data_IF_649969185043
#
_entry.id   IF_649969185043
#
_cell.length_a   1.000
_cell.length_b   1.000
_cell.length_c   1.000
_cell.angle_alpha   90.00
_cell.angle_beta   90.00
_cell.angle_gamma   90.00
#
_symmetry.space_group_name_H-M   'P 1'
#
loop_
_entity.id
_entity.type
_entity.pdbx_description
1 polymer ?
#
# COMPACT_ATOMS: atom_id res chain seq x y z
N UNK A 1 -2.75 67.16 29.82
CA UNK A 1 -1.48 67.07 29.18
C UNK A 1 -1.54 66.10 27.56
N UNK A 2 -2.28 66.47 26.90
CA UNK A 2 -2.01 67.66 25.82
C UNK A 2 0.05 67.12 25.18
N UNK A 3 0.19 66.09 23.69
CA UNK A 3 1.37 66.50 22.99
C UNK A 3 0.56 66.40 21.93
N UNK A 4 0.08 67.73 21.03
CA UNK A 4 -0.59 67.67 19.82
C UNK A 4 0.68 67.92 18.87
N UNK A 5 1.00 67.38 17.70
CA UNK A 5 2.17 68.00 16.77
C UNK A 5 1.54 67.97 15.65
N UNK A 6 1.12 69.08 15.24
CA UNK A 6 0.57 69.78 13.91
C UNK A 6 1.85 69.09 12.65
N UNK A 7 1.13 68.61 11.38
CA UNK A 7 2.01 69.06 10.22
C UNK A 7 1.15 68.85 9.40
N UNK A 8 0.45 69.67 8.40
CA UNK A 8 0.38 70.69 7.53
C UNK A 8 -0.58 69.82 6.62
N UNK A 9 -1.37 70.26 6.01
CA UNK A 9 -2.62 70.03 4.96
C UNK A 9 -1.41 71.08 3.64
N UNK A 10 -1.18 69.99 2.42
CA UNK A 10 -1.33 70.06 1.57
C UNK A 10 -2.14 69.36 0.48
N UNK A 11 -3.17 69.97 0.03
CA UNK A 11 -4.35 69.79 -1.42
C UNK A 11 -3.46 69.63 -2.45
N UNK A 12 -3.30 68.14 -3.03
CA UNK A 12 -3.08 68.29 -4.31
C UNK A 12 -3.82 67.22 -4.90
N UNK A 13 -4.84 68.20 -5.76
CA UNK A 13 -5.74 67.02 -6.74
C UNK A 13 -4.73 66.59 -7.90
N UNK A 14 -4.99 65.42 -8.01
CA UNK A 14 -4.21 64.59 -9.23
C UNK A 14 -5.36 63.67 -9.92
N UNK A 15 -5.67 63.71 -11.11
CA UNK A 15 -7.06 63.28 -11.85
C UNK A 15 -5.97 62.25 -12.52
N UNK A 16 -6.84 60.97 -11.49
CA UNK A 16 -6.36 59.63 -12.26
C UNK A 16 -7.02 59.34 -12.84
N UNK A 17 -6.83 59.21 -14.36
CA UNK A 17 -7.32 58.41 -15.66
C UNK A 17 -7.85 56.64 -14.82
N UNK A 18 -9.18 56.45 -14.97
CA UNK A 18 -9.16 54.82 -14.61
C UNK A 18 -8.71 53.80 -16.23
N UNK A 19 -7.77 53.69 -16.24
CA UNK A 19 -7.23 52.96 -17.63
C UNK A 19 -7.99 51.22 -17.12
N UNK A 20 -9.02 51.11 -17.47
CA UNK A 20 -9.46 49.95 -17.90
C UNK A 20 -8.29 48.64 -18.35
N UNK A 21 -7.84 48.13 -17.13
CA UNK A 21 -6.81 46.72 -17.59
C UNK A 21 -7.82 45.76 -17.76
N UNK A 22 -7.39 45.43 -18.73
CA UNK A 22 -8.48 44.03 -19.37
C UNK A 22 -7.09 43.22 -18.96
N UNK A 23 -7.49 42.63 -17.54
CA UNK A 23 -6.55 41.41 -17.04
C UNK A 23 -6.59 40.10 -17.96
N UNK A 24 -6.25 40.06 -19.14
CA UNK A 24 -5.62 38.92 -20.00
C UNK A 24 -4.82 38.06 -19.24
N UNK A 25 -5.33 37.09 -17.71
CA UNK A 25 -5.04 35.99 -17.62
C UNK A 25 -4.08 34.95 -18.04
N UNK A 26 -2.52 35.29 -18.38
CA UNK A 26 -2.30 34.39 -18.75
C UNK A 26 -2.19 33.17 -17.72
N UNK A 27 -2.75 32.10 -17.76
CA UNK A 27 -2.36 31.07 -17.14
C UNK A 27 -0.99 30.28 -17.75
N UNK A 28 -0.08 31.17 -16.72
CA UNK A 28 1.12 30.44 -16.81
C UNK A 28 1.43 28.87 -16.74
N UNK A 29 1.13 28.37 -17.83
CA UNK A 29 1.76 27.09 -17.81
C UNK A 29 3.42 26.60 -16.85
N UNK A 30 3.37 26.12 -16.16
CA UNK A 30 4.63 26.25 -15.18
C UNK A 30 5.57 25.28 -16.38
N UNK A 31 6.27 26.01 -16.45
CA UNK A 31 7.16 24.99 -17.79
C UNK A 31 8.13 24.85 -16.65
N UNK A 32 8.07 23.44 -16.20
CA UNK A 32 9.18 23.05 -15.13
C UNK A 32 10.39 23.11 -15.98
N UNK A 33 11.56 23.35 -14.48
CA UNK A 33 12.58 23.56 -14.80
C UNK A 33 13.23 22.76 -15.66
N UNK A 34 14.16 23.07 -16.70
CA UNK A 34 14.60 21.84 -17.75
C UNK A 34 16.09 21.40 -16.88
N UNK A 35 15.56 19.83 -16.36
CA UNK A 35 15.83 18.99 -15.28
C UNK A 35 15.15 18.36 -14.68
N UNK A 36 13.89 18.90 -14.69
CA UNK A 36 12.70 17.59 -14.01
C UNK A 36 12.04 16.68 -14.88
N UNK A 37 11.85 15.60 -15.08
CA UNK A 37 11.17 14.88 -15.71
C UNK A 37 9.53 14.58 -16.01
N UNK A 38 9.07 15.62 -15.78
CA UNK A 38 7.20 16.38 -16.13
C UNK A 38 6.64 15.29 -14.40
N UNK A 39 7.60 14.96 -13.30
CA UNK A 39 6.74 13.97 -12.56
C UNK A 39 6.90 14.74 -10.92
N UNK A 40 5.33 15.04 -10.61
CA UNK A 40 5.21 15.18 -9.48
C UNK A 40 6.40 15.19 -8.11
N UNK A 41 6.73 15.30 -7.57
CA UNK A 41 7.18 15.65 -5.84
C UNK A 41 6.35 14.55 -5.38
N UNK A 42 6.79 13.44 -4.85
CA UNK A 42 6.42 12.34 -3.87
C UNK A 42 5.26 10.93 -4.77
N UNK A 43 5.73 11.50 -6.18
CA UNK A 43 5.54 10.59 -6.79
C UNK A 43 6.08 9.36 -6.52
N UNK A 44 5.37 7.82 -6.80
CA UNK A 44 6.26 6.52 -6.37
C UNK A 44 6.20 5.56 -7.57
N UNK A 45 7.45 4.92 -8.36
CA UNK A 45 7.47 4.10 -9.59
C UNK A 45 8.55 3.10 -8.97
N UNK A 46 8.17 2.13 -9.50
CA UNK A 46 9.22 1.15 -9.76
C UNK A 46 10.02 1.37 -10.85
N UNK A 47 11.27 0.90 -10.78
CA UNK A 47 12.55 0.91 -11.74
C UNK A 47 12.75 -0.70 -12.23
N UNK A 48 13.47 -0.77 -12.74
CA UNK A 48 14.21 -2.05 -13.63
C UNK A 48 15.85 -1.87 -13.49
N UNK A 49 16.42 -0.53 -12.37
CA UNK A 49 17.61 -0.89 -11.93
C UNK A 49 17.90 -1.35 -10.83
N UNK A 50 18.91 -1.05 -10.42
CA UNK A 50 18.94 -1.61 -8.95
C UNK A 50 19.46 -0.39 -7.49
N UNK A 51 19.34 0.57 -8.95
CA UNK A 51 18.86 2.01 -7.88
C UNK A 51 18.24 3.20 -8.64
N UNK A 52 18.15 4.55 -7.32
CA UNK A 52 17.07 5.12 -8.11
C UNK A 52 17.97 5.90 -8.82
N UNK A 53 16.98 6.62 -10.04
CA UNK A 53 18.25 8.05 -10.71
C UNK A 53 17.64 8.93 -10.32
N UNK A 54 18.75 9.87 -10.91
CA UNK A 54 19.14 11.55 -10.50
C UNK A 54 17.20 11.79 -9.95
N UNK A 55 17.27 12.88 -8.79
CA UNK A 55 16.43 13.49 -8.78
C UNK A 55 15.14 12.21 -8.37
N UNK A 56 15.39 11.20 -7.32
CA UNK A 56 14.57 10.35 -7.07
C UNK A 56 15.06 9.43 -5.68
N UNK A 57 14.82 9.17 -4.65
CA UNK A 57 15.26 8.59 -3.34
C UNK A 57 14.44 7.07 -3.17
N UNK A 58 15.45 6.18 -2.72
CA UNK A 58 14.69 4.70 -2.55
C UNK A 58 13.41 5.03 -1.30
N UNK A 59 12.10 4.36 -1.96
CA UNK A 59 11.09 4.50 -1.22
C UNK A 59 11.18 3.24 0.26
N UNK A 60 11.38 3.56 1.19
CA UNK A 60 11.68 2.70 1.98
C UNK A 60 10.57 2.26 2.94
N UNK A 61 9.12 2.76 2.81
CA UNK A 61 8.29 2.29 3.31
C UNK A 61 7.59 1.37 2.65
N UNK A 62 8.02 0.93 1.68
CA UNK A 62 7.49 0.15 0.58
C UNK A 62 8.71 -1.36 0.63
N UNK A 63 9.84 -1.21 0.98
CA UNK A 63 10.52 -2.27 1.08
C UNK A 63 10.45 -3.69 1.40
N UNK A 64 10.27 -4.70 0.20
CA UNK A 64 9.77 -6.05 0.42
C UNK A 64 8.35 -5.87 0.34
N UNK A 65 7.50 -4.86 0.21
CA UNK A 65 5.76 -5.45 0.09
C UNK A 65 5.37 -4.58 -1.06
N UNK A 66 4.41 -5.53 -1.16
CA UNK A 66 3.41 -5.84 -2.60
C UNK A 66 2.41 -3.89 -2.22
N UNK A 67 2.40 -3.15 -3.46
CA UNK A 67 1.79 -1.93 -3.09
C UNK A 67 0.53 -2.03 -3.28
N UNK A 68 -0.34 -1.59 -2.59
CA UNK A 68 -1.70 -1.73 -3.44
C UNK A 68 -2.33 -0.09 -3.03
N UNK A 69 -3.31 -0.03 -3.89
CA UNK A 69 -4.07 1.21 -3.92
C UNK A 69 -4.93 1.39 -3.24
N UNK A 70 -5.35 2.63 -2.67
CA UNK A 70 -6.26 2.80 -1.63
C UNK A 70 -7.05 3.62 -2.05
N UNK A 71 -8.25 3.59 -1.59
CA UNK A 71 -9.93 4.83 -1.71
C UNK A 71 -9.94 5.64 -0.83
N UNK A 72 -9.29 5.43 0.53
CA UNK A 72 -9.33 6.52 1.46
C UNK A 72 -8.34 7.30 1.68
N UNK A 73 -7.66 8.39 1.86
CA UNK A 73 -6.61 9.02 2.29
C UNK A 73 -6.04 8.45 3.67
N UNK A 74 -6.65 7.77 4.20
CA UNK A 74 -6.78 7.84 5.85
C UNK A 74 -5.85 6.14 5.59
N UNK A 75 -6.37 5.66 4.73
CA UNK A 75 -5.64 4.47 4.53
C UNK A 75 -4.11 4.20 4.21
N UNK A 76 -3.69 5.48 3.65
CA UNK A 76 -2.19 5.50 2.91
C UNK A 76 -0.84 5.37 3.94
N UNK A 77 -0.42 4.32 3.66
CA UNK A 77 1.12 4.07 4.43
C UNK A 77 0.75 3.00 5.32
N UNK A 78 -0.35 2.77 5.32
CA UNK A 78 -0.75 1.50 6.13
C UNK A 78 -0.04 0.48 5.80
N UNK A 79 0.53 -0.64 6.33
CA UNK A 79 1.39 -2.13 6.22
C UNK A 79 0.79 -2.90 6.99
N UNK A 80 0.43 -4.19 5.81
CA UNK A 80 0.04 -5.50 6.63
C UNK A 80 0.93 -6.48 6.83
N UNK A 81 1.27 -6.92 7.74
CA UNK A 81 2.02 -8.68 7.35
C UNK A 81 3.91 -8.06 7.64
N UNK A 82 4.63 -9.06 7.36
CA UNK A 82 6.00 -8.85 7.49
C UNK A 82 6.33 -8.66 5.95
N UNK A 83 7.55 -7.68 5.79
CA UNK A 83 7.89 -7.29 4.25
C UNK A 83 8.85 -8.71 3.94
N UNK A 84 9.22 -9.35 3.17
CA UNK A 84 10.04 -10.15 1.71
C UNK A 84 11.26 -9.97 2.16
N UNK A 85 11.84 -10.81 2.46
CA UNK A 85 13.26 -10.64 2.13
C UNK A 85 13.94 -10.27 1.27
N UNK A 86 15.00 -9.48 0.83
CA UNK A 86 15.67 -9.51 -0.80
C UNK A 86 15.73 -11.18 -1.14
N UNK A 87 15.39 -11.32 -2.87
CA UNK A 87 15.52 -12.47 -3.27
C UNK A 87 15.33 -13.74 -2.75
N UNK A 88 14.50 -13.67 -1.34
CA UNK A 88 13.79 -15.32 -0.53
C UNK A 88 12.46 -15.57 -1.33
N UNK A 89 12.38 -16.38 -1.71
CA UNK A 89 11.34 -16.83 -1.85
C UNK A 89 10.28 -16.67 -0.23
N UNK A 90 8.96 -16.01 -0.20
CA UNK A 90 7.94 -16.57 0.94
C UNK A 90 7.63 -17.93 1.28
N UNK A 91 8.24 -18.18 2.16
CA UNK A 91 7.54 -19.81 2.75
C UNK A 91 6.17 -19.25 3.11
N UNK A 92 4.87 -20.58 2.44
CA UNK A 92 3.84 -20.84 3.17
C UNK A 92 3.38 -21.67 3.68
N UNK A 93 1.81 -22.01 4.05
CA UNK A 93 1.46 -22.92 4.99
C UNK A 93 0.35 -22.70 4.45
N UNK A 94 -0.54 -24.35 3.71
CA UNK A 94 -1.83 -24.30 3.76
C UNK A 94 -2.49 -25.27 4.69
N UNK A 95 -3.25 -24.97 5.26
CA UNK A 95 -4.60 -25.91 5.98
C UNK A 95 -5.46 -26.39 5.90
N UNK A 96 -5.85 -27.77 5.67
CA UNK A 96 -6.61 -28.65 5.07
C UNK A 96 -7.54 -28.58 6.38
N UNK A 97 -9.22 -28.67 5.32
CA UNK A 97 -10.00 -29.41 6.24
C UNK A 97 -10.85 -30.21 5.59
N UNK A 98 -10.99 -31.52 5.84
CA UNK A 98 -12.22 -32.50 5.17
C UNK A 98 -12.59 -33.50 6.27
N UNK A 99 -13.98 -34.32 5.58
CA UNK A 99 -14.76 -35.06 6.28
C UNK A 99 -14.51 -36.25 5.80
N UNK A 100 -14.56 -37.07 6.59
CA UNK A 100 -14.86 -38.60 5.90
C UNK A 100 -15.77 -39.38 7.03
N UNK A 101 -16.83 -39.39 5.70
CA UNK A 101 -17.94 -40.62 6.35
C UNK A 101 -17.74 -41.74 6.58
N UNK A 102 -18.20 -42.29 8.20
CA UNK A 102 -17.47 -43.67 7.61
C UNK A 102 -19.19 -44.45 7.62
N UNK A 103 -19.27 -45.64 6.85
CA UNK A 103 -20.84 -46.31 6.46
C UNK A 103 -20.68 -46.53 8.07
N UNK A 104 -22.19 -47.60 8.35
CA UNK A 104 -21.97 -48.57 9.49
C UNK A 104 -22.00 -49.48 8.80
N UNK A 105 -20.81 -50.61 9.99
CA UNK A 105 -20.52 -51.95 9.29
C UNK A 105 -20.75 -52.65 10.68
N UNK A 106 -21.50 -54.00 10.58
CA UNK A 106 -22.03 -55.12 11.80
C UNK A 106 -20.73 -55.93 11.77
N UNK A 107 -20.04 -56.04 12.87
CA UNK A 107 -19.18 -57.46 13.66
C UNK A 107 -20.14 -57.92 14.88
N UNK A 108 -19.82 -59.59 14.15
CA UNK A 108 -20.14 -60.69 14.67
C UNK A 108 -19.39 -60.91 16.29
N UNK A 109 -19.77 -60.41 17.44
CA UNK A 109 -19.19 -60.87 18.21
C UNK A 109 -19.15 -62.06 19.41
N UNK A 110 -18.25 -63.11 19.72
CA UNK A 110 -18.55 -64.31 20.09
C UNK A 110 -19.12 -64.20 21.04
N UNK A 111 -19.44 -62.48 22.25
CA UNK A 111 -20.35 -62.50 23.46
C UNK A 111 -21.26 -61.93 23.31
N UNK A 112 -21.71 -61.64 21.79
CA UNK A 112 -23.21 -60.79 21.91
C UNK A 112 -22.84 -59.26 22.54
N UNK A 113 -23.30 -58.40 22.20
CA UNK A 113 -23.45 -56.91 22.55
C UNK A 113 -22.86 -55.87 21.44
N UNK A 114 -22.46 -55.11 22.35
CA UNK A 114 -21.94 -53.72 21.39
C UNK A 114 -20.64 -53.20 21.81
N UNK A 115 -19.46 -53.26 21.14
CA UNK A 115 -18.22 -53.23 21.70
C UNK A 115 -18.17 -51.60 20.96
N UNK A 116 -17.60 -50.97 21.56
CA UNK A 116 -16.99 -49.50 21.45
C UNK A 116 -15.82 -49.09 20.97
N UNK A 117 -14.97 -50.21 21.18
CA UNK A 117 -13.23 -50.67 20.71
C UNK A 117 -13.36 -50.54 19.47
N UNK A 118 -14.12 -50.49 18.54
CA UNK A 118 -14.04 -50.45 16.98
C UNK A 118 -14.37 -48.40 16.92
N UNK A 119 -13.69 -48.42 15.54
CA UNK A 119 -14.40 -47.06 14.73
C UNK A 119 -15.64 -47.23 14.72
N UNK A 120 -16.60 -46.15 15.54
CA UNK A 120 -17.68 -45.58 15.48
C UNK A 120 -18.34 -45.25 13.54
N UNK A 121 -19.27 -45.62 13.31
CA UNK A 121 -19.56 -44.76 12.23
C UNK A 121 -19.94 -43.47 12.27
N UNK A 122 -20.12 -43.01 11.47
CA UNK A 122 -20.06 -41.36 11.09
C UNK A 122 -19.28 -40.23 10.40
N UNK A 123 -19.63 -38.97 10.67
CA UNK A 123 -18.71 -38.08 9.93
C UNK A 123 -17.44 -37.33 11.20
N UNK A 124 -16.37 -37.72 10.73
CA UNK A 124 -15.18 -37.50 11.26
C UNK A 124 -14.46 -36.52 10.18
N UNK A 125 -14.65 -34.86 10.80
CA UNK A 125 -13.46 -34.12 10.21
C UNK A 125 -11.82 -34.14 11.15
N UNK A 126 -11.36 -33.97 10.00
CA UNK A 126 -9.94 -33.52 9.93
C UNK A 126 -9.85 -32.79 9.48
N UNK A 127 -8.55 -32.23 10.25
CA UNK A 127 -7.98 -30.81 10.04
C UNK A 127 -6.36 -30.97 10.71
N UNK A 128 -5.37 -30.34 9.54
CA UNK A 128 -4.39 -29.83 9.66
C UNK A 128 -3.56 -28.80 9.08
N UNK A 129 -2.50 -29.05 9.15
CA UNK A 129 -1.45 -28.04 8.11
C UNK A 129 -0.83 -29.07 7.60
N UNK A 130 -0.42 -28.49 6.39
CA UNK A 130 0.80 -29.18 5.43
C UNK A 130 1.83 -28.51 5.96
N UNK A 131 3.54 -29.02 5.36
CA UNK A 131 4.33 -28.70 5.55
C UNK A 131 5.23 -27.40 5.16
N UNK A 132 5.37 -26.46 6.05
CA UNK A 132 5.84 -25.33 4.99
C UNK A 132 6.86 -25.42 3.69
N UNK A 133 6.28 -24.35 2.97
CA UNK A 133 7.32 -24.79 1.65
C UNK A 133 7.07 -23.03 0.46
N UNK A 134 8.04 -23.39 -0.04
CA UNK A 134 7.88 -22.00 -0.62
C UNK A 134 7.33 -22.74 -2.04
N UNK A 135 6.56 -21.48 -2.70
CA UNK A 135 5.96 -21.69 -4.06
C UNK A 135 6.31 -21.83 -5.54
N UNK A 136 7.33 -21.81 -5.42
CA UNK A 136 8.54 -22.39 -6.21
C UNK A 136 8.28 -21.06 -7.84
N UNK A 137 7.27 -20.11 -7.40
CA UNK A 137 6.81 -19.53 -8.68
C UNK A 137 8.07 -18.39 -8.68
N UNK A 138 8.01 -18.00 -9.83
CA UNK A 138 9.17 -16.94 -10.67
C UNK A 138 8.70 -15.45 -10.22
N UNK A 139 9.58 -14.93 -9.27
CA UNK A 139 9.38 -13.41 -8.80
C UNK A 139 10.02 -12.64 -9.35
N UNK A 140 10.15 -11.57 -9.30
CA UNK A 140 11.51 -10.35 -8.97
C UNK A 140 10.62 -9.03 -8.32
N UNK A 141 11.85 -8.63 -7.64
CA UNK A 141 12.01 -7.81 -6.83
C UNK A 141 12.60 -6.53 -7.42
N UNK A 142 11.57 -5.70 -7.85
CA UNK A 142 12.32 -4.16 -8.33
C UNK A 142 12.81 -2.59 -7.15
N UNK A 143 13.69 -2.18 -7.28
CA UNK A 143 13.77 -1.03 -6.74
C UNK A 143 12.58 -0.08 -6.61
N UNK A 144 11.79 0.32 -5.72
CA UNK A 144 10.81 1.36 -5.70
C UNK A 144 11.39 2.77 -4.99
N UNK A 145 11.25 3.96 -6.24
CA UNK A 145 11.80 5.24 -5.93
C UNK A 145 10.50 6.08 -5.46
N UNK A 146 11.21 7.39 -4.73
CA UNK A 146 10.02 8.54 -4.63
C UNK A 146 10.75 9.48 -5.22
N UNK A 147 9.92 10.50 -5.92
CA UNK A 147 10.48 11.32 -6.46
C UNK A 147 10.79 12.51 -5.53
N UNK A 148 11.71 13.06 -5.31
CA UNK A 148 12.10 13.95 -4.46
C UNK A 148 10.96 15.52 -4.98
#
# INVERSE_FOLDING_TARGET
>A
MQNKRLQRCVKGFVLTAVVAGFLAGTNAMATDPPGTDGTPSGMVAFFTTTSCPPGWNVATNVQGRAVVAVQNSSDLGVTVGTPLQDKTAPGHIHSYKTDITLPTKHAALATGGSDDRYAKSGKYTISGDMQEATSDLPFIQLVVCQKE
#
